data_IF_272368562719
#
_entry.id   IF_272368562719
#
_cell.length_a   1.000
_cell.length_b   1.000
_cell.length_c   1.000
_cell.angle_alpha   90.00
_cell.angle_beta   90.00
_cell.angle_gamma   90.00
#
_symmetry.space_group_name_H-M   'P 1'
#
loop_
_entity.id
_entity.type
_entity.pdbx_description
1 polymer ?
#
# COMPACT_ATOMS: atom_id res chain seq x y z
N UNK A 1 -59.31 66.93 76.97
CA UNK A 1 -57.79 65.85 76.95
C UNK A 1 -58.23 64.43 76.43
N UNK A 2 -59.13 63.81 76.72
CA UNK A 2 -59.17 62.42 76.41
C UNK A 2 -59.76 62.32 75.03
N UNK A 3 -60.21 63.12 74.30
CA UNK A 3 -60.71 63.22 72.79
C UNK A 3 -59.86 63.59 71.46
N UNK A 4 -59.32 64.15 72.45
CA UNK A 4 -57.81 64.71 71.49
C UNK A 4 -56.60 63.35 71.74
N UNK A 5 -56.43 63.22 72.72
CA UNK A 5 -55.50 61.65 72.48
C UNK A 5 -55.91 60.81 71.73
N UNK A 6 -57.78 60.69 71.50
CA UNK A 6 -58.30 59.51 70.49
C UNK A 6 -57.97 59.94 69.52
N UNK A 7 -58.17 60.85 68.68
CA UNK A 7 -58.00 61.57 67.70
C UNK A 7 -56.46 61.38 67.41
N UNK A 8 -55.23 61.98 68.11
CA UNK A 8 -54.17 61.39 67.61
C UNK A 8 -53.58 59.81 67.78
N UNK A 9 -53.84 59.21 68.39
CA UNK A 9 -53.35 57.68 68.45
C UNK A 9 -54.37 57.05 67.11
N UNK A 10 -55.41 57.27 66.62
CA UNK A 10 -56.18 57.10 64.98
C UNK A 10 -55.22 57.60 64.53
N UNK A 11 -54.95 58.84 64.31
CA UNK A 11 -54.43 58.89 62.60
C UNK A 11 -52.77 58.70 62.97
N UNK A 12 -52.15 58.56 64.11
CA UNK A 12 -50.79 57.78 64.00
C UNK A 12 -51.08 56.23 63.99
N UNK A 13 -52.38 55.53 63.94
CA UNK A 13 -52.36 54.35 63.84
C UNK A 13 -52.22 54.19 61.93
N UNK A 14 -53.21 54.88 61.74
CA UNK A 14 -54.26 55.12 59.63
C UNK A 14 -52.34 55.62 59.48
N UNK A 15 -51.53 56.58 59.63
CA UNK A 15 -50.41 56.62 59.00
C UNK A 15 -49.15 55.31 59.31
N UNK A 16 -49.40 54.57 60.60
CA UNK A 16 -48.83 53.26 59.95
C UNK A 16 -49.44 52.39 59.52
N UNK A 17 -50.50 52.48 59.12
CA UNK A 17 -50.76 51.61 58.13
C UNK A 17 -50.69 51.65 56.54
N UNK A 18 -50.67 53.36 56.31
CA UNK A 18 -50.51 53.60 54.98
C UNK A 18 -49.10 53.45 54.76
N UNK A 19 -48.31 53.61 55.76
CA UNK A 19 -47.04 52.70 55.18
C UNK A 19 -46.31 51.68 55.37
N UNK A 20 -46.91 50.97 56.25
CA UNK A 20 -47.34 49.40 55.98
C UNK A 20 -47.75 49.06 54.30
N UNK A 21 -48.69 49.47 53.77
CA UNK A 21 -49.11 49.03 52.82
C UNK A 21 -48.05 49.66 51.51
N UNK A 22 -47.72 50.98 51.91
CA UNK A 22 -46.31 51.25 50.90
C UNK A 22 -45.29 49.98 51.14
N UNK A 23 -44.65 50.22 52.41
CA UNK A 23 -43.71 48.72 52.24
C UNK A 23 -44.35 47.72 52.00
N UNK A 24 -45.44 46.72 51.84
CA UNK A 24 -45.68 45.87 51.23
C UNK A 24 -45.94 46.12 49.47
N UNK A 25 -46.00 47.16 49.65
CA UNK A 25 -46.35 46.86 47.47
C UNK A 25 -44.40 47.28 47.04
N UNK A 26 -43.78 47.62 47.52
CA UNK A 26 -42.36 48.47 47.76
C UNK A 26 -41.87 46.60 47.53
N UNK A 27 -41.81 46.26 48.58
CA UNK A 27 -41.43 44.65 48.88
C UNK A 27 -42.00 43.62 47.01
N UNK A 28 -43.49 43.88 46.87
CA UNK A 28 -43.90 43.10 45.69
C UNK A 28 -43.26 43.43 44.39
N UNK A 29 -42.92 44.73 43.96
CA UNK A 29 -42.34 44.88 42.99
C UNK A 29 -40.82 44.55 43.26
N UNK A 30 -40.07 44.54 44.15
CA UNK A 30 -38.71 44.49 44.19
C UNK A 30 -38.79 42.62 44.17
N UNK A 31 -39.85 42.33 44.52
CA UNK A 31 -39.34 40.56 44.46
C UNK A 31 -39.95 40.25 42.82
N UNK A 32 -40.86 41.35 42.30
CA UNK A 32 -41.29 40.35 40.97
C UNK A 32 -40.19 41.23 39.91
N UNK A 33 -39.25 41.87 39.85
CA UNK A 33 -38.68 42.69 39.52
C UNK A 33 -36.68 41.85 39.18
N UNK A 34 -36.40 41.28 40.62
CA UNK A 34 -35.86 40.27 40.60
C UNK A 34 -35.94 38.93 40.30
N UNK A 35 -37.44 38.30 40.36
CA UNK A 35 -37.70 37.40 39.71
C UNK A 35 -37.81 37.57 38.09
N UNK A 36 -38.37 38.36 37.25
CA UNK A 36 -37.94 38.77 35.95
C UNK A 36 -36.54 38.97 35.67
N UNK A 37 -35.58 39.45 36.06
CA UNK A 37 -33.85 39.51 36.14
C UNK A 37 -33.61 38.36 36.21
N UNK A 38 -34.19 37.34 37.11
CA UNK A 38 -33.42 35.61 37.15
C UNK A 38 -34.13 34.94 35.80
N UNK A 39 -35.17 35.38 35.43
CA UNK A 39 -35.75 34.47 34.30
C UNK A 39 -35.18 34.87 33.19
N UNK A 40 -34.79 35.93 32.59
CA UNK A 40 -34.28 36.92 31.35
C UNK A 40 -32.47 36.03 31.69
N UNK A 41 -31.92 36.40 32.83
CA UNK A 41 -30.67 35.51 32.93
C UNK A 41 -30.54 34.45 32.47
N UNK A 42 -31.52 33.32 32.95
CA UNK A 42 -31.22 31.85 32.65
C UNK A 42 -32.09 31.65 31.21
N UNK A 43 -32.77 32.19 30.83
CA UNK A 43 -33.46 32.12 29.32
C UNK A 43 -31.69 32.65 28.53
N UNK A 44 -31.20 33.40 28.69
CA UNK A 44 -30.10 34.09 28.43
C UNK A 44 -28.91 32.97 28.35
N UNK A 45 -28.59 31.92 29.79
CA UNK A 45 -27.84 30.95 29.95
C UNK A 45 -28.37 29.53 28.84
N UNK A 46 -29.71 29.71 28.75
CA UNK A 46 -30.41 28.49 28.15
C UNK A 46 -30.19 28.70 26.40
N UNK A 47 -30.24 29.93 25.84
CA UNK A 47 -29.86 30.44 24.34
C UNK A 47 -28.48 30.25 24.39
N UNK A 48 -27.61 30.63 24.85
CA UNK A 48 -26.08 30.88 24.59
C UNK A 48 -25.71 29.00 24.78
N UNK A 49 -26.16 28.07 25.79
CA UNK A 49 -25.91 26.46 25.49
C UNK A 49 -26.71 25.62 24.21
N UNK A 50 -27.29 25.97 23.81
CA UNK A 50 -28.51 26.06 22.36
C UNK A 50 -27.36 26.12 21.10
N UNK A 51 -26.54 27.31 21.65
CA UNK A 51 -25.97 27.96 20.82
C UNK A 51 -24.77 27.28 20.24
N UNK A 52 -23.65 26.72 21.45
CA UNK A 52 -22.75 26.22 21.70
C UNK A 52 -22.97 24.35 21.39
N UNK A 53 -24.41 23.89 21.16
CA UNK A 53 -24.55 22.49 20.76
C UNK A 53 -24.70 22.45 19.20
N UNK A 54 -25.38 23.61 18.97
CA UNK A 54 -25.53 23.82 17.33
C UNK A 54 -24.12 24.09 16.85
N UNK A 55 -23.13 24.80 16.95
CA UNK A 55 -22.01 24.74 16.51
C UNK A 55 -21.18 23.37 16.90
N UNK A 56 -21.08 22.75 17.91
CA UNK A 56 -20.10 21.67 17.94
C UNK A 56 -20.68 20.95 16.93
N UNK A 57 -22.45 20.45 16.70
CA UNK A 57 -22.97 19.83 15.60
C UNK A 57 -22.19 20.13 14.23
N UNK A 58 -22.22 21.12 14.34
CA UNK A 58 -21.84 22.00 12.90
C UNK A 58 -20.17 21.83 12.34
N UNK A 59 -19.73 21.49 13.27
CA UNK A 59 -17.83 21.23 13.61
C UNK A 59 -17.99 19.82 13.56
N UNK A 60 -18.57 19.28 14.17
CA UNK A 60 -18.66 17.53 14.23
C UNK A 60 -18.97 17.21 12.30
N UNK A 61 -20.03 17.76 11.72
CA UNK A 61 -20.26 17.38 10.54
C UNK A 61 -19.06 18.02 9.57
N UNK A 62 -18.48 18.71 9.87
CA UNK A 62 -17.40 19.50 9.21
C UNK A 62 -16.21 18.84 9.22
N UNK A 63 -15.81 17.93 10.35
CA UNK A 63 -15.03 16.78 10.53
C UNK A 63 -15.43 15.59 10.06
N UNK A 64 -16.05 15.10 9.52
CA UNK A 64 -17.03 13.98 8.98
C UNK A 64 -17.04 14.06 7.69
N UNK A 65 -16.84 15.71 7.13
CA UNK A 65 -17.23 15.39 5.30
C UNK A 65 -15.51 15.42 5.06
N UNK A 66 -14.62 16.27 6.21
CA UNK A 66 -13.18 16.11 5.99
C UNK A 66 -12.57 14.87 5.45
N UNK A 67 -12.82 14.14 6.79
CA UNK A 67 -12.72 12.88 6.72
C UNK A 67 -13.05 11.70 5.07
N UNK A 68 -14.43 11.86 4.80
CA UNK A 68 -14.83 11.14 4.02
C UNK A 68 -14.21 11.99 2.24
N UNK A 69 -13.47 13.13 2.20
CA UNK A 69 -12.79 13.36 1.36
C UNK A 69 -11.23 13.14 1.45
N UNK A 70 -10.64 13.07 2.77
CA UNK A 70 -9.32 12.83 2.49
C UNK A 70 -9.42 10.72 2.23
N UNK A 71 -10.13 10.30 2.42
CA UNK A 71 -11.07 8.58 2.22
C UNK A 71 -10.87 8.62 0.63
N UNK A 72 -11.29 9.47 0.12
CA UNK A 72 -11.87 9.58 -1.38
C UNK A 72 -10.12 10.05 -1.89
N UNK A 73 -9.25 11.11 -1.52
CA UNK A 73 -8.05 11.37 -1.98
C UNK A 73 -6.96 10.32 -1.81
N UNK A 74 -7.12 9.68 -0.53
CA UNK A 74 -6.53 8.31 -0.75
C UNK A 74 -6.72 6.83 -1.23
N UNK A 75 -7.71 7.08 -1.77
CA UNK A 75 -8.55 5.94 -2.75
C UNK A 75 -7.59 6.14 -4.20
N UNK A 76 -7.89 7.76 -4.42
CA UNK A 76 -7.54 8.47 -5.80
C UNK A 76 -5.74 7.78 -5.77
N UNK A 77 -5.13 8.17 -4.75
CA UNK A 77 -3.80 8.12 -4.58
C UNK A 77 -3.29 6.62 -5.29
N UNK A 78 -3.98 5.94 -3.95
CA UNK A 78 -4.11 4.35 -4.41
C UNK A 78 -3.98 3.89 -5.85
N UNK A 79 -5.43 4.15 -6.46
CA UNK A 79 -5.58 3.88 -7.83
C UNK A 79 -4.34 4.86 -9.33
N UNK A 80 -3.63 5.76 -8.51
CA UNK A 80 -2.54 6.22 -9.30
C UNK A 80 -1.22 5.98 -8.76
N UNK A 81 -1.31 5.23 -7.70
CA UNK A 81 0.05 4.50 -7.72
C UNK A 81 0.01 2.92 -8.09
N UNK A 82 -1.19 2.10 -8.35
CA UNK A 82 -1.66 1.02 -9.50
C UNK A 82 -1.63 1.04 -10.55
N UNK A 83 -1.74 2.51 -11.10
CA UNK A 83 -1.58 2.62 -12.57
C UNK A 83 -0.75 3.74 -12.85
N UNK A 84 0.48 3.72 -13.17
CA UNK A 84 1.57 5.17 -13.08
C UNK A 84 1.88 5.21 -14.47
N UNK A 85 1.10 6.70 -14.79
CA UNK A 85 1.26 7.13 -16.10
C UNK A 85 3.12 6.54 -16.95
N UNK A 86 4.25 6.76 -15.91
CA UNK A 86 5.43 6.21 -15.76
C UNK A 86 5.40 4.64 -17.08
N UNK A 87 4.10 3.93 -16.77
CA UNK A 87 4.09 2.51 -17.68
C UNK A 87 4.21 3.09 -19.22
N UNK A 88 3.23 3.84 -19.91
CA UNK A 88 3.26 3.98 -21.02
C UNK A 88 4.42 4.44 -21.23
N UNK A 89 5.39 5.68 -20.91
CA UNK A 89 6.46 6.17 -20.84
C UNK A 89 7.49 5.34 -21.17
N UNK A 90 7.75 4.89 -20.04
CA UNK A 90 8.58 3.58 -20.19
C UNK A 90 9.03 2.48 -20.63
N UNK A 91 7.51 2.05 -21.29
CA UNK A 91 7.19 0.93 -22.02
C UNK A 91 7.74 1.91 -23.74
N UNK A 92 7.24 2.76 -23.92
CA UNK A 92 7.42 3.84 -25.38
C UNK A 92 8.93 3.70 -25.39
N UNK A 93 9.79 4.45 -24.75
CA UNK A 93 11.03 4.45 -24.66
C UNK A 93 12.20 2.81 -24.73
N UNK A 94 11.50 1.97 -24.24
CA UNK A 94 11.86 0.86 -24.61
C UNK A 94 11.90 0.49 -25.70
N UNK A 95 10.15 0.50 -26.29
CA UNK A 95 10.19 0.57 -28.36
C UNK A 95 11.01 1.17 -28.48
N UNK A 96 10.98 2.22 -28.74
CA UNK A 96 11.98 3.26 -29.15
C UNK A 96 13.24 2.40 -29.74
N UNK A 97 14.02 2.47 -28.39
CA UNK A 97 15.38 2.08 -28.69
C UNK A 97 15.76 0.37 -29.16
N UNK A 98 14.94 -0.28 -28.96
CA UNK A 98 14.53 -1.95 -29.55
C UNK A 98 14.27 -1.79 -31.02
N UNK A 99 13.21 -1.15 -31.37
CA UNK A 99 12.72 -0.65 -32.91
C UNK A 99 13.71 -0.29 -33.94
N UNK A 100 14.58 0.69 -33.47
CA UNK A 100 16.02 1.54 -34.53
C UNK A 100 16.48 0.05 -34.79
N UNK A 101 16.95 -0.33 -33.97
CA UNK A 101 18.41 -1.79 -34.29
C UNK A 101 17.39 -3.23 -34.49
N UNK A 102 15.96 -3.20 -34.34
CA UNK A 102 15.14 -4.78 -34.99
C UNK A 102 14.99 -4.24 -36.30
N UNK A 103 14.82 -3.05 -37.09
CA UNK A 103 14.67 -2.82 -38.19
C UNK A 103 15.66 -3.38 -39.47
N UNK A 104 17.18 -2.88 -38.45
CA UNK A 104 18.62 -3.52 -39.13
C UNK A 104 18.26 -5.10 -39.19
N UNK A 105 17.63 -5.99 -38.51
CA UNK A 105 17.66 -7.28 -38.60
C UNK A 105 16.72 -7.81 -39.39
N UNK A 106 16.87 -8.63 -40.46
CA UNK A 106 16.02 -9.24 -41.74
C UNK A 106 14.97 -10.10 -40.88
N UNK A 107 14.05 -10.17 -41.52
CA UNK A 107 12.97 -11.31 -40.83
C UNK A 107 13.92 -12.74 -41.40
N UNK A 108 13.15 -13.64 -40.48
CA UNK A 108 13.91 -14.93 -40.45
C UNK A 108 13.34 -16.19 -41.69
N UNK A 109 14.12 -16.48 -42.56
CA UNK A 109 13.67 -17.30 -43.19
C UNK A 109 14.09 -18.78 -43.77
N UNK A 110 15.09 -18.50 -42.31
CA UNK A 110 16.23 -19.89 -42.61
C UNK A 110 17.78 -19.52 -43.11
N UNK A 111 17.98 -18.24 -43.10
CA UNK A 111 18.95 -17.81 -43.81
C UNK A 111 20.50 -18.03 -42.42
N UNK A 112 20.28 -18.33 -41.01
CA UNK A 112 21.11 -18.54 -40.23
C UNK A 112 20.73 -19.57 -39.08
N UNK A 113 21.21 -20.45 -38.85
CA UNK A 113 20.76 -21.31 -37.84
C UNK A 113 20.11 -20.25 -36.75
N UNK A 114 19.09 -21.33 -36.46
CA UNK A 114 18.42 -20.45 -35.01
C UNK A 114 18.80 -19.76 -34.08
N UNK A 115 19.96 -20.77 -33.24
CA UNK A 115 20.85 -19.59 -32.31
C UNK A 115 21.81 -18.58 -32.98
N UNK A 116 22.26 -18.65 -33.77
CA UNK A 116 22.29 -17.42 -34.41
C UNK A 116 21.95 -16.24 -34.72
N UNK A 117 20.39 -16.57 -35.40
CA UNK A 117 19.63 -15.73 -35.46
C UNK A 117 18.99 -14.60 -34.11
N UNK A 118 19.13 -15.71 -33.17
CA UNK A 118 18.17 -15.76 -31.97
C UNK A 118 19.39 -14.75 -31.60
N UNK A 119 20.16 -15.24 -31.01
CA UNK A 119 21.51 -14.45 -30.84
C UNK A 119 21.79 -12.67 -30.83
N UNK A 120 21.89 -12.56 -32.45
CA UNK A 120 21.22 -11.32 -32.81
C UNK A 120 20.50 -10.18 -32.35
N UNK A 121 18.76 -10.99 -32.38
CA UNK A 121 17.86 -10.30 -31.80
C UNK A 121 18.17 -10.23 -30.50
N UNK A 122 18.71 -11.14 -29.23
CA UNK A 122 18.82 -11.01 -27.93
C UNK A 122 19.70 -9.73 -27.59
N UNK A 123 21.08 -9.37 -28.68
CA UNK A 123 22.01 -8.62 -28.21
C UNK A 123 21.21 -6.97 -28.24
N UNK A 124 20.15 -7.22 -29.40
CA UNK A 124 19.83 -5.84 -29.64
C UNK A 124 18.82 -5.70 -27.82
N UNK A 125 18.20 -6.91 -27.00
CA UNK A 125 17.60 -6.47 -25.73
C UNK A 125 18.38 -6.06 -25.15
N UNK A 126 19.62 -6.68 -24.77
CA UNK A 126 20.92 -6.28 -24.33
C UNK A 126 21.33 -4.90 -24.15
N UNK A 127 21.65 -4.34 -25.39
CA UNK A 127 21.50 -2.79 -25.64
C UNK A 127 20.41 -1.83 -24.62
N UNK A 128 19.48 -2.45 -24.63
CA UNK A 128 18.08 -1.84 -24.01
C UNK A 128 18.02 -1.79 -22.47
N UNK A 129 19.07 -3.03 -21.94
CA UNK A 129 19.08 -3.70 -20.40
C UNK A 129 18.76 -2.40 -19.72
N UNK A 130 20.00 -1.62 -19.55
CA UNK A 130 19.70 -0.50 -18.50
C UNK A 130 18.12 0.05 -18.66
N UNK A 131 17.62 0.24 -19.12
CA UNK A 131 16.07 0.99 -19.07
C UNK A 131 15.43 -0.34 -19.38
N UNK A 132 15.46 -1.12 -19.70
CA UNK A 132 14.51 -2.23 -19.08
C UNK A 132 14.82 -2.76 -17.43
N UNK A 133 15.47 -2.77 -17.21
CA UNK A 133 16.09 -3.27 -15.81
C UNK A 133 14.88 -1.73 -14.79
N UNK A 134 15.83 -0.46 -15.43
CA UNK A 134 14.67 0.47 -14.47
C UNK A 134 13.19 0.57 -14.54
N UNK A 135 12.87 0.29 -15.38
CA UNK A 135 11.47 0.44 -15.56
C UNK A 135 10.83 -0.66 -14.93
N UNK A 136 11.29 -2.38 -14.88
CA UNK A 136 10.88 -3.59 -14.16
C UNK A 136 11.04 -3.16 -12.48
N UNK A 137 12.32 -2.32 -12.50
CA UNK A 137 12.12 -2.13 -11.05
C UNK A 137 11.50 -1.01 -10.45
N UNK A 138 10.86 0.56 -11.17
CA UNK A 138 9.91 1.41 -11.20
C UNK A 138 8.44 0.50 -11.18
N UNK A 139 8.44 -0.51 -11.74
CA UNK A 139 6.94 -1.17 -12.19
C UNK A 139 7.21 -2.25 -12.76
N UNK A 140 7.05 -3.54 -11.89
CA UNK A 140 7.12 -4.91 -12.06
C UNK A 140 6.36 -5.31 -13.31
N UNK A 141 7.05 -6.40 -13.73
CA UNK A 141 6.32 -6.68 -15.33
C UNK A 141 6.01 -5.88 -16.38
N UNK A 142 7.26 -4.91 -16.41
CA UNK A 142 6.73 -3.76 -17.25
C UNK A 142 7.17 -4.21 -18.53
N UNK A 143 9.01 -4.96 -18.27
CA UNK A 143 9.02 -5.72 -20.00
C UNK A 143 9.59 -7.12 -19.74
N UNK A 144 8.62 -7.95 -19.83
CA UNK A 144 9.01 -9.29 -19.43
C UNK A 144 9.66 -10.24 -20.88
N UNK A 145 9.76 -11.74 -20.19
CA UNK A 145 9.86 -12.61 -21.60
C UNK A 145 8.77 -12.77 -23.03
N UNK A 146 8.15 -12.33 -22.05
CA UNK A 146 6.29 -12.86 -23.10
C UNK A 146 6.10 -11.77 -24.14
N UNK A 147 7.18 -10.40 -23.93
CA UNK A 147 7.16 -9.12 -24.91
C UNK A 147 8.27 -9.94 -25.76
N UNK A 148 9.67 -10.18 -25.29
CA UNK A 148 10.68 -10.54 -25.82
C UNK A 148 10.35 -11.50 -26.80
N UNK A 149 9.49 -12.83 -26.38
CA UNK A 149 9.04 -13.58 -26.95
C UNK A 149 7.93 -12.82 -28.31
N UNK A 150 7.14 -12.32 -28.06
CA UNK A 150 6.40 -11.73 -29.08
C UNK A 150 7.26 -10.67 -30.38
N UNK A 151 8.30 -10.61 -30.05
CA UNK A 151 9.15 -9.41 -30.82
C UNK A 151 9.52 -10.88 -31.64
N UNK A 152 10.34 -11.81 -30.83
CA UNK A 152 10.92 -12.70 -31.90
C UNK A 152 9.83 -13.70 -32.33
N UNK A 153 9.16 -13.61 -32.08
CA UNK A 153 7.61 -14.39 -33.39
C UNK A 153 7.34 -13.25 -34.52
N UNK A 154 7.81 -11.84 -34.63
CA UNK A 154 6.77 -10.93 -35.08
C UNK A 154 8.34 -10.85 -36.70
N UNK A 155 9.47 -11.74 -36.37
CA UNK A 155 10.39 -11.30 -37.22
C UNK A 155 10.59 -12.56 -37.66
N UNK A 156 10.26 -13.56 -37.49
CA UNK A 156 9.47 -14.97 -38.01
C UNK A 156 8.70 -14.68 -39.64
N UNK A 157 9.43 -15.13 -40.88
CA UNK A 157 9.20 -14.68 -42.22
C UNK A 157 8.96 -16.66 -42.67
N UNK A 158 8.19 -16.08 -43.99
CA UNK A 158 7.74 -17.76 -45.00
C UNK A 158 7.77 -18.56 -44.25
N UNK A 159 8.15 -19.45 -44.77
CA UNK A 159 8.27 -21.20 -43.97
C UNK A 159 7.89 -21.12 -42.26
N UNK A 160 8.73 -20.16 -41.42
CA UNK A 160 8.79 -20.38 -40.28
C UNK A 160 7.80 -19.08 -39.54
N UNK A 161 6.56 -18.76 -40.19
CA UNK A 161 5.31 -18.26 -39.93
C UNK A 161 4.37 -18.44 -40.45
N UNK A 162 3.04 -18.99 -39.71
CA UNK A 162 2.78 -18.42 -38.48
C UNK A 162 3.78 -19.33 -37.59
N UNK A 163 4.01 -18.66 -36.40
CA UNK A 163 4.54 -19.14 -35.20
C UNK A 163 3.21 -19.88 -34.70
N UNK A 164 3.19 -21.31 -34.06
CA UNK A 164 2.03 -21.82 -32.96
C UNK A 164 2.12 -21.00 -31.87
N UNK A 165 1.00 -21.05 -31.19
CA UNK A 165 0.61 -20.86 -29.62
C UNK A 165 1.61 -21.62 -28.40
N UNK A 166 1.84 -23.02 -29.22
CA UNK A 166 1.99 -24.04 -28.66
C UNK A 166 3.34 -24.65 -28.84
N UNK A 167 4.43 -25.37 -28.70
CA UNK A 167 5.43 -26.16 -29.59
C UNK A 167 4.55 -27.55 -29.54
N UNK A 168 4.68 -28.01 -30.43
CA UNK A 168 4.22 -29.00 -31.16
C UNK A 168 4.93 -30.60 -31.30
N UNK A 169 6.53 -29.85 -31.31
CA UNK A 169 7.36 -31.09 -30.81
C UNK A 169 8.08 -31.90 -29.67
N UNK A 170 7.48 -30.52 -28.87
CA UNK A 170 8.03 -31.09 -27.21
C UNK A 170 6.98 -31.68 -26.64
N UNK A 171 7.21 -32.78 -25.75
CA UNK A 171 6.43 -33.64 -24.95
C UNK A 171 5.44 -32.47 -24.32
N UNK A 172 4.15 -32.67 -23.80
CA UNK A 172 3.34 -32.07 -23.27
C UNK A 172 2.36 -30.37 -24.03
N UNK A 173 3.14 -30.60 -24.84
CA UNK A 173 3.06 -29.40 -26.04
C UNK A 173 3.13 -28.04 -25.12
N UNK A 174 4.03 -27.24 -24.87
CA UNK A 174 4.34 -26.25 -23.83
C UNK A 174 4.07 -25.16 -24.44
N UNK A 175 3.12 -23.62 -24.06
CA UNK A 175 3.08 -22.61 -24.46
C UNK A 175 4.37 -21.91 -25.06
N UNK A 176 4.41 -21.36 -26.54
CA UNK A 176 5.84 -20.54 -26.51
C UNK A 176 5.43 -18.76 -26.50
N UNK A 177 5.94 -18.93 -25.09
CA UNK A 177 5.62 -17.66 -24.13
C UNK A 177 7.28 -16.77 -23.61
N UNK A 178 8.16 -17.73 -24.12
CA UNK A 178 9.36 -17.40 -23.51
C UNK A 178 10.82 -17.40 -24.61
N UNK A 179 11.54 -16.78 -24.80
CA UNK A 179 13.00 -16.73 -25.66
C UNK A 179 13.18 -18.44 -25.77
N UNK A 180 13.13 -18.96 -24.29
CA UNK A 180 13.54 -20.40 -24.23
C UNK A 180 12.78 -20.95 -25.08
N UNK A 181 11.78 -21.22 -24.55
CA UNK A 181 10.55 -21.91 -25.90
C UNK A 181 10.51 -22.04 -27.31
N UNK A 182 10.58 -20.49 -27.12
CA UNK A 182 10.63 -20.01 -28.58
C UNK A 182 11.84 -20.79 -29.24
N UNK A 183 12.77 -20.68 -29.12
CA UNK A 183 14.27 -21.23 -29.63
C UNK A 183 14.07 -22.74 -29.39
N UNK A 184 13.96 -23.31 -28.76
CA UNK A 184 13.61 -25.01 -28.63
C UNK A 184 12.42 -25.17 -30.06
N UNK A 185 11.25 -24.30 -30.10
CA UNK A 185 10.64 -24.60 -31.14
C UNK A 185 11.16 -24.07 -32.80
N UNK A 186 12.01 -23.33 -32.50
CA UNK A 186 12.09 -22.97 -34.53
C UNK A 186 13.72 -23.80 -34.18
N UNK A 187 14.20 -24.32 -33.45
CA UNK A 187 15.30 -25.46 -34.08
C UNK A 187 14.68 -26.43 -34.04
N UNK A 188 13.60 -27.19 -33.70
CA UNK A 188 12.62 -28.39 -34.53
C UNK A 188 12.33 -27.56 -35.75
N UNK A 189 11.41 -26.39 -35.55
CA UNK A 189 10.88 -26.24 -36.98
C UNK A 189 11.62 -25.77 -38.27
N UNK A 190 12.86 -25.27 -38.10
CA UNK A 190 14.09 -25.45 -38.75
C UNK A 190 14.83 -26.66 -39.32
N UNK A 191 14.69 -27.19 -38.66
CA UNK A 191 14.93 -29.11 -38.98
C UNK A 191 14.05 -29.57 -40.22
N UNK A 192 12.68 -29.37 -39.86
CA UNK A 192 11.91 -29.91 -40.80
C UNK A 192 11.91 -28.99 -42.10
N UNK A 193 12.01 -27.79 -41.82
CA UNK A 193 12.01 -26.93 -43.39
C UNK A 193 13.34 -26.95 -44.16
N UNK A 194 14.57 -27.28 -43.27
CA UNK A 194 15.79 -27.53 -43.91
C UNK A 194 16.28 -28.68 -44.45
N UNK A 195 16.15 -29.36 -43.52
CA UNK A 195 16.73 -31.07 -43.84
C UNK A 195 16.10 -32.11 -43.73
N UNK A 196 14.71 -31.91 -43.75
CA UNK A 196 13.69 -32.72 -43.95
C UNK A 196 13.41 -33.28 -42.62
N UNK A 197 12.64 -34.26 -42.54
CA UNK A 197 12.19 -35.17 -41.56
C UNK A 197 13.41 -35.43 -40.90
N UNK A 198 13.64 -35.86 -38.79
CA UNK A 198 14.51 -36.32 -38.43
C UNK A 198 15.55 -37.52 -38.63
N UNK A 199 15.18 -38.23 -39.55
CA UNK A 199 15.37 -39.19 -40.22
C UNK A 199 17.08 -38.90 -40.92
N UNK A 200 16.60 -37.63 -42.01
CA UNK A 200 17.21 -37.52 -43.12
C UNK A 200 18.55 -36.65 -42.73
N UNK A 201 18.11 -35.74 -41.31
CA UNK A 201 18.94 -35.17 -40.82
C UNK A 201 20.47 -36.16 -40.21
N UNK A 202 19.59 -36.81 -39.37
CA UNK A 202 20.77 -38.08 -39.28
C UNK A 202 21.21 -38.93 -39.99
N UNK A 203 20.63 -38.89 -41.16
CA UNK A 203 21.24 -39.81 -42.25
C UNK A 203 22.52 -38.74 -42.88
N UNK A 204 22.37 -37.31 -43.13
CA UNK A 204 23.34 -36.48 -43.88
C UNK A 204 24.08 -36.46 -42.48
N UNK A 205 24.02 -36.35 -41.36
CA UNK A 205 24.87 -35.94 -39.95
C UNK A 205 26.22 -37.35 -40.46
N UNK A 206 25.24 -38.49 -40.63
CA UNK A 206 26.19 -40.14 -40.28
C UNK A 206 27.21 -39.87 -41.88
N UNK A 207 26.75 -39.55 -42.68
CA UNK A 207 27.51 -39.05 -44.04
C UNK A 207 28.67 -38.34 -44.16
N UNK A 208 29.09 -37.24 -43.35
CA UNK A 208 29.48 -36.30 -42.76
C UNK A 208 30.91 -36.36 -42.42
N UNK A 209 32.27 -36.55 -42.92
CA UNK A 209 33.24 -36.68 -42.36
C UNK A 209 34.35 -35.66 -41.93
N UNK A 210 35.24 -35.82 -41.36
CA UNK A 210 36.01 -34.84 -40.66
C UNK A 210 37.43 -35.22 -41.74
N UNK A 211 37.36 -34.10 -43.07
CA UNK A 211 38.57 -34.17 -44.05
C UNK A 211 39.90 -33.64 -43.78
N UNK A 212 40.76 -34.33 -44.36
CA UNK A 212 42.18 -34.49 -44.25
C UNK A 212 43.01 -32.99 -44.05
N UNK A 213 42.07 -32.14 -44.87
CA UNK A 213 42.47 -30.52 -45.10
C UNK A 213 41.68 -29.72 -44.18
N UNK A 214 40.54 -30.35 -43.14
CA UNK A 214 39.65 -29.44 -42.52
C UNK A 214 40.56 -29.13 -41.43
N UNK A 215 40.60 -27.99 -40.37
CA UNK A 215 40.58 -27.47 -39.20
C UNK A 215 39.25 -28.06 -38.31
N UNK A 216 39.53 -28.70 -36.96
CA UNK A 216 38.08 -28.36 -36.04
C UNK A 216 37.17 -27.52 -36.21
N UNK A 217 37.51 -26.07 -36.52
CA UNK A 217 36.95 -25.05 -36.72
C UNK A 217 36.01 -25.11 -37.80
N UNK A 218 36.98 -25.61 -39.19
CA UNK A 218 35.99 -25.78 -40.56
C UNK A 218 34.74 -26.95 -40.23
N UNK A 219 35.32 -28.02 -39.72
CA UNK A 219 34.86 -29.06 -39.52
C UNK A 219 33.28 -29.23 -38.27
N UNK A 220 33.92 -28.10 -37.36
CA UNK A 220 32.30 -27.90 -36.67
C UNK A 220 31.43 -26.84 -36.96
N UNK A 221 32.23 -26.37 -38.10
CA UNK A 221 30.91 -25.06 -38.81
C UNK A 221 29.89 -26.00 -39.67
N UNK A 222 30.52 -27.05 -39.94
CA UNK A 222 29.78 -27.85 -41.14
C UNK A 222 28.96 -28.42 -40.06
N UNK A 223 29.25 -29.33 -39.09
CA UNK A 223 28.30 -30.38 -38.45
C UNK A 223 27.43 -29.61 -37.86
N UNK A 224 27.84 -28.38 -37.37
CA UNK A 224 26.50 -27.72 -36.41
C UNK A 224 25.43 -27.26 -37.06
N UNK A 225 25.52 -27.25 -38.42
CA UNK A 225 24.06 -27.03 -39.11
C UNK A 225 23.17 -27.91 -39.41
N UNK A 226 23.66 -29.54 -39.01
CA UNK A 226 23.04 -30.56 -39.26
C UNK A 226 22.57 -31.37 -37.66
N UNK A 227 22.93 -30.59 -36.56
CA UNK A 227 23.01 -31.12 -35.22
C UNK A 227 22.39 -30.32 -34.47
N UNK A 228 21.55 -29.53 -35.11
CA UNK A 228 20.92 -28.16 -34.76
C UNK A 228 19.55 -28.88 -33.95
N UNK A 229 19.13 -28.67 -32.83
CA UNK A 229 17.95 -29.21 -31.88
C UNK A 229 17.74 -30.96 -32.07
N UNK A 230 19.08 -31.40 -31.75
CA UNK A 230 19.44 -32.74 -31.49
C UNK A 230 19.77 -32.52 -29.97
N UNK A 231 19.62 -33.55 -29.21
CA UNK A 231 20.62 -33.88 -27.62
C UNK A 231 21.77 -34.55 -27.54
N UNK A 232 23.00 -34.05 -27.07
CA UNK A 232 24.45 -33.92 -26.79
C UNK A 232 24.37 -35.64 -27.37
N UNK A 233 23.54 -36.71 -26.77
CA UNK A 233 23.46 -37.99 -26.47
C UNK A 233 23.48 -38.34 -27.41
N UNK A 234 22.14 -38.48 -28.25
CA UNK A 234 22.13 -38.85 -29.82
C UNK A 234 23.48 -38.04 -30.71
N UNK A 235 23.69 -37.36 -30.78
CA UNK A 235 24.69 -36.85 -32.27
C UNK A 235 26.18 -37.33 -31.42
N UNK A 236 26.49 -37.10 -29.99
CA UNK A 236 27.88 -37.56 -29.73
C UNK A 236 28.63 -38.75 -30.29
N UNK A 237 27.94 -39.95 -30.37
CA UNK A 237 28.33 -41.44 -31.15
C UNK A 237 28.73 -41.26 -32.54
N UNK A 238 27.66 -40.41 -33.35
CA UNK A 238 28.09 -40.25 -34.71
C UNK A 238 29.26 -38.96 -35.11
N UNK A 239 29.52 -38.33 -34.14
CA UNK A 239 30.64 -37.12 -34.24
C UNK A 239 31.87 -38.46 -34.26
N UNK A 240 32.14 -39.07 -33.07
CA UNK A 240 33.02 -39.77 -32.95
C UNK A 240 33.42 -40.65 -34.18
N UNK A 241 31.90 -40.93 -34.91
CA UNK A 241 32.17 -41.65 -36.08
C UNK A 241 33.01 -41.06 -37.35
N UNK A 242 32.60 -39.58 -37.63
CA UNK A 242 33.54 -38.94 -38.35
C UNK A 242 34.90 -38.09 -38.21
N UNK A 243 35.57 -38.61 -37.35
CA UNK A 243 36.86 -38.83 -36.99
C UNK A 243 37.73 -39.57 -37.46
N UNK A 244 38.67 -39.87 -37.94
CA UNK A 244 39.92 -40.56 -38.34
C UNK A 244 40.35 -40.96 -36.80
N UNK A 245 40.95 -42.55 -36.80
CA UNK A 245 40.82 -43.07 -35.62
C UNK A 245 41.91 -43.30 -34.57
N UNK A 246 43.25 -42.17 -35.24
CA UNK A 246 43.90 -41.36 -33.90
C UNK A 246 43.22 -40.34 -33.34
N UNK A 247 42.59 -39.29 -33.97
CA UNK A 247 41.53 -37.95 -33.64
C UNK A 247 40.46 -38.81 -32.72
N UNK A 248 39.94 -39.60 -32.86
CA UNK A 248 38.93 -40.44 -32.22
C UNK A 248 39.41 -41.10 -31.51
N UNK A 249 40.14 -41.09 -30.96
CA UNK A 249 40.79 -42.28 -29.69
C UNK A 249 41.26 -41.33 -28.93
N UNK A 250 41.97 -40.36 -29.11
CA UNK A 250 42.65 -39.28 -28.37
C UNK A 250 41.63 -38.51 -27.49
N UNK A 251 40.28 -38.01 -28.38
CA UNK A 251 39.00 -37.46 -28.03
C UNK A 251 38.30 -37.84 -27.30
N UNK A 252 37.76 -39.32 -27.47
CA UNK A 252 37.58 -39.55 -26.59
C UNK A 252 38.29 -40.48 -24.89
N UNK A 253 39.34 -40.44 -25.09
CA UNK A 253 40.05 -40.34 -24.10
C UNK A 253 39.95 -39.32 -22.92
N UNK A 254 40.11 -37.65 -23.67
CA UNK A 254 40.15 -36.69 -22.76
C UNK A 254 38.20 -36.86 -22.26
N UNK A 255 37.31 -37.10 -22.87
CA UNK A 255 36.18 -37.24 -23.03
C UNK A 255 35.71 -38.47 -21.49
N UNK A 256 36.19 -39.05 -21.51
CA UNK A 256 36.23 -39.98 -20.59
C UNK A 256 36.91 -40.33 -19.32
N UNK A 257 38.43 -38.77 -18.83
CA UNK A 257 38.62 -38.44 -17.76
C UNK A 257 37.82 -37.48 -17.38
N UNK A 258 36.66 -36.74 -18.02
CA UNK A 258 35.46 -35.72 -18.02
C UNK A 258 34.27 -36.99 -16.93
N UNK A 259 33.78 -36.51 -15.53
CA UNK A 259 32.74 -37.01 -15.22
C UNK A 259 31.46 -36.97 -16.59
N UNK A 260 30.73 -38.10 -15.95
CA UNK A 260 29.50 -38.43 -17.12
C UNK A 260 28.80 -37.24 -17.46
N UNK A 261 28.72 -36.34 -16.83
CA UNK A 261 27.61 -35.08 -16.70
C UNK A 261 28.20 -33.62 -17.50
N UNK A 262 29.72 -34.06 -18.34
CA UNK A 262 30.18 -33.34 -19.01
C UNK A 262 30.24 -33.71 -20.63
N UNK A 263 29.78 -34.79 -20.99
CA UNK A 263 29.48 -35.44 -22.26
C UNK A 263 29.30 -34.60 -23.10
N UNK A 264 29.24 -33.09 -23.64
CA UNK A 264 28.38 -32.04 -24.45
C UNK A 264 29.00 -32.23 -25.77
N UNK A 265 28.28 -31.48 -26.83
CA UNK A 265 29.04 -31.71 -28.73
C UNK A 265 30.03 -29.76 -27.83
N UNK A 266 29.73 -29.04 -27.17
CA UNK A 266 30.74 -27.76 -26.83
C UNK A 266 31.94 -28.71 -26.33
N UNK A 267 32.47 -29.55 -25.41
CA UNK A 267 33.49 -29.99 -24.77
C UNK A 267 33.74 -31.10 -25.95
N UNK A 268 33.15 -31.79 -26.88
CA UNK A 268 33.86 -32.85 -27.75
C UNK A 268 34.29 -31.73 -29.05
N UNK A 269 34.14 -30.76 -29.09
CA UNK A 269 35.02 -29.97 -29.78
C UNK A 269 35.88 -29.00 -29.21
N UNK A 270 35.81 -28.94 -27.91
CA UNK A 270 37.13 -28.03 -27.30
C UNK A 270 38.31 -29.46 -27.11
N UNK A 271 37.65 -30.17 -27.02
CA UNK A 271 38.69 -31.23 -26.96
C UNK A 271 39.63 -31.97 -27.87
N UNK A 272 38.66 -31.38 -29.08
CA UNK A 272 38.80 -31.76 -30.33
C UNK A 272 40.32 -31.05 -31.16
N UNK A 273 39.69 -29.24 -30.94
CA UNK A 273 40.88 -28.28 -30.49
C UNK A 273 41.96 -28.76 -30.26
N UNK A 274 42.39 -28.72 -28.66
CA UNK A 274 43.25 -29.22 -27.97
C UNK A 274 43.97 -30.04 -28.29
N UNK A 275 43.09 -31.00 -28.61
CA UNK A 275 44.32 -32.20 -29.60
C UNK A 275 45.16 -32.00 -30.59
N UNK A 276 44.50 -30.84 -31.92
CA UNK A 276 44.60 -30.89 -33.29
C UNK A 276 45.89 -30.26 -32.63
N UNK A 277 45.88 -29.03 -31.58
CA UNK A 277 47.17 -27.96 -31.79
C UNK A 277 48.11 -28.87 -31.22
N UNK A 278 47.97 -29.73 -29.79
CA UNK A 278 48.78 -30.62 -29.55
C UNK A 278 49.81 -31.45 -30.33
N UNK A 279 48.67 -32.27 -31.09
CA UNK A 279 49.69 -32.88 -32.50
C UNK A 279 50.19 -32.04 -33.67
N UNK A 280 50.00 -30.53 -33.57
CA UNK A 280 50.65 -29.68 -34.71
C UNK A 280 51.84 -29.10 -34.31
N UNK A 281 52.35 -29.59 -33.12
CA UNK A 281 53.31 -28.69 -31.80
C UNK A 281 54.07 -30.33 -32.07
N UNK A 282 54.25 -31.00 -32.45
CA UNK A 282 55.13 -32.06 -32.40
C UNK A 282 55.24 -32.79 -31.13
N UNK A 283 55.90 -34.16 -31.11
CA UNK A 283 55.86 -34.60 -29.43
C UNK A 283 56.91 -34.07 -28.43
N UNK A 284 56.34 -33.84 -27.59
CA UNK A 284 56.90 -33.52 -25.86
C UNK A 284 56.43 -34.48 -25.17
N UNK A 285 57.26 -35.37 -25.06
CA UNK A 285 57.40 -36.34 -24.45
C UNK A 285 56.39 -36.56 -22.77
N UNK A 286 55.27 -36.66 -22.50
CA UNK A 286 54.71 -36.68 -21.10
C UNK A 286 55.07 -35.79 -20.49
N UNK A 287 53.77 -35.30 -19.87
CA UNK A 287 53.01 -34.48 -18.44
C UNK A 287 53.61 -34.83 -17.30
N UNK A 288 54.91 -34.27 -17.03
CA UNK A 288 55.44 -34.71 -15.89
C UNK A 288 54.18 -33.97 -14.85
N UNK A 289 54.71 -34.62 -13.26
CA UNK A 289 53.90 -34.28 -12.41
C UNK A 289 54.18 -32.74 -12.05
N UNK A 290 52.75 -32.20 -12.32
CA UNK A 290 52.17 -30.51 -11.72
C UNK A 290 52.17 -30.64 -10.30
N UNK A 291 53.43 -30.62 -9.92
CA UNK A 291 53.51 -29.84 -8.59
C UNK A 291 52.71 -28.89 -8.20
N UNK A 292 51.52 -28.50 -7.99
CA UNK A 292 50.91 -27.78 -6.88
C UNK A 292 51.55 -26.88 -6.41
N UNK A 293 51.64 -25.86 -6.86
CA UNK A 293 51.98 -23.97 -6.40
C UNK A 293 50.76 -23.70 -6.53
N UNK A 294 49.94 -23.53 -5.43
CA UNK A 294 48.76 -22.76 -4.99
C UNK A 294 49.68 -21.35 -4.68
N UNK A 295 49.44 -19.90 -5.45
CA UNK A 295 49.57 -18.68 -4.84
C UNK A 295 48.46 -18.64 -5.15
N UNK A 296 47.53 -18.22 -4.13
CA UNK A 296 46.49 -17.47 -4.52
C UNK A 296 46.67 -15.71 -3.75
N UNK A 297 47.07 -15.08 -4.99
CA UNK A 297 46.76 -13.38 -5.01
C UNK A 297 45.52 -13.21 -4.50
N UNK A 298 44.70 -12.55 -3.14
CA UNK A 298 43.39 -11.97 -3.06
C UNK A 298 43.53 -11.23 -4.27
N UNK A 299 42.66 -11.53 -5.32
CA UNK A 299 41.66 -10.28 -6.52
C UNK A 299 40.50 -10.04 -5.21
N UNK A 300 41.04 -8.48 -5.18
CA UNK A 300 39.47 -7.63 -5.17
C UNK A 300 38.74 -7.54 -5.60
N UNK A 301 37.82 -7.86 -5.06
CA UNK A 301 36.17 -7.58 -5.68
C UNK A 301 35.87 -6.60 -5.79
N UNK A 302 35.95 -6.01 -7.13
CA UNK A 302 35.39 -4.39 -7.27
C UNK A 302 34.02 -4.74 -7.11
N UNK A 303 32.59 -4.44 -6.29
CA UNK A 303 31.64 -4.11 -6.10
C UNK A 303 31.69 -2.50 -6.56
N UNK A 304 30.98 -2.37 -7.78
CA UNK A 304 30.83 -1.25 -8.22
C UNK A 304 28.87 -1.06 -7.79
N UNK A 305 29.05 0.44 -6.84
CA UNK A 305 27.63 0.37 -6.83
C UNK A 305 26.71 1.33 -5.63
N UNK A 306 27.58 1.77 -4.38
CA UNK A 306 27.46 3.05 -3.94
C UNK A 306 28.46 3.58 -4.21
N UNK A 307 28.54 5.27 -4.83
CA UNK A 307 29.53 5.99 -4.96
C UNK A 307 29.33 7.13 -2.88
N UNK A 308 30.39 7.25 -2.83
CA UNK A 308 30.77 7.99 -1.15
C UNK A 308 29.76 8.90 -1.43
N UNK A 309 29.31 9.53 -1.99
CA UNK A 309 27.91 10.74 -1.69
C UNK A 309 26.84 10.23 -1.97
N UNK A 310 26.53 9.00 -2.24
CA UNK A 310 25.35 8.17 -1.60
C UNK A 310 25.76 7.97 -0.07
N UNK A 311 26.81 6.99 0.24
CA UNK A 311 26.99 6.71 1.88
C UNK A 311 26.65 8.40 2.50
N UNK A 312 27.46 9.17 2.33
CA UNK A 312 27.50 10.14 2.94
C UNK A 312 26.25 10.61 3.68
N UNK A 313 25.25 10.96 2.27
CA UNK A 313 23.60 11.18 1.98
C UNK A 313 23.25 10.53 3.07
N UNK A 314 23.23 8.92 3.22
CA UNK A 314 22.53 8.18 4.22
C UNK A 314 23.08 8.40 5.42
N UNK A 315 24.05 8.72 5.58
CA UNK A 315 24.80 9.07 7.20
C UNK A 315 24.54 10.51 7.66
N UNK A 316 23.93 11.08 6.84
CA UNK A 316 23.34 12.68 7.41
C UNK A 316 21.85 11.95 7.50
N UNK A 317 21.33 11.33 6.80
CA UNK A 317 19.70 11.12 7.07
C UNK A 317 19.81 10.59 8.64
N UNK A 318 20.74 9.56 8.61
CA UNK A 318 20.65 8.86 9.73
C UNK A 318 21.17 9.64 11.05
N UNK A 319 21.73 10.52 10.83
CA UNK A 319 21.85 11.98 11.96
C UNK A 319 20.77 12.27 12.33
N UNK A 320 20.22 13.14 11.13
CA UNK A 320 18.51 13.91 10.87
C UNK A 320 17.51 12.83 12.35
N UNK A 321 17.44 11.32 12.29
CA UNK A 321 16.38 10.37 12.83
C UNK A 321 16.88 10.61 14.19
N UNK A 322 17.77 10.29 14.49
CA UNK A 322 18.54 10.29 15.36
C UNK A 322 18.34 11.46 16.82
N UNK A 323 18.11 12.77 15.84
CA UNK A 323 18.56 14.05 16.26
C UNK A 323 16.81 14.11 16.25
N UNK A 324 15.71 13.74 15.77
CA UNK A 324 14.43 13.61 15.87
C UNK A 324 14.02 13.10 17.10
N UNK A 325 14.24 11.85 17.10
CA UNK A 325 14.22 10.80 18.21
C UNK A 325 14.09 11.29 19.73
N UNK A 326 15.61 11.77 19.58
CA UNK A 326 15.99 12.58 20.71
C UNK A 326 15.06 13.52 21.59
N UNK A 327 14.88 14.52 20.59
CA UNK A 327 13.58 15.42 20.37
C UNK A 327 12.31 14.70 21.06
N UNK A 328 11.88 14.28 20.71
CA UNK A 328 10.80 13.35 20.87
C UNK A 328 10.82 12.37 22.31
N UNK A 329 11.71 12.24 22.53
CA UNK A 329 12.28 11.50 24.04
C UNK A 329 12.07 12.81 25.11
N UNK A 330 12.75 14.27 24.78
CA UNK A 330 12.75 14.87 25.29
C UNK A 330 11.69 15.53 25.78
N UNK A 331 10.58 15.46 24.62
CA UNK A 331 9.15 16.04 24.95
C UNK A 331 8.02 15.06 25.84
N UNK A 332 8.41 13.92 25.65
CA UNK A 332 7.92 12.60 26.58
C UNK A 332 8.31 12.64 27.87
N UNK A 333 9.66 13.42 27.90
CA UNK A 333 9.48 13.39 29.81
C UNK A 333 9.53 14.17 30.50
N UNK A 334 9.31 15.44 29.68
CA UNK A 334 8.86 16.64 30.43
C UNK A 334 7.09 16.25 30.23
N UNK A 335 6.38 15.47 29.61
CA UNK A 335 4.86 15.85 29.67
C UNK A 335 4.66 14.74 30.81
N UNK A 336 5.91 13.51 30.96
CA UNK A 336 5.55 12.22 32.30
C UNK A 336 5.90 13.33 33.71
N UNK A 337 6.72 13.93 33.51
CA UNK A 337 6.98 14.99 34.92
C UNK A 337 5.77 15.68 35.43
N UNK A 338 5.15 16.48 34.30
CA UNK A 338 3.77 16.83 34.48
C UNK A 338 2.89 16.36 35.02
N UNK A 339 2.84 15.04 34.64
CA UNK A 339 1.61 14.23 34.68
C UNK A 339 1.96 13.57 35.91
N UNK A 340 2.84 13.43 36.61
CA UNK A 340 3.69 12.66 37.98
C UNK A 340 3.90 10.82 37.67
N UNK A 341 3.76 10.53 36.09
CA UNK A 341 3.72 9.34 35.96
C UNK A 341 4.87 8.48 36.90
N UNK A 342 4.90 6.78 37.23
CA UNK A 342 5.81 6.52 38.19
C UNK A 342 7.08 5.90 37.04
N UNK A 343 8.41 6.07 37.73
CA UNK A 343 9.09 5.98 36.91
C UNK A 343 9.55 4.48 35.89
N UNK A 344 9.29 3.59 36.25
CA UNK A 344 8.90 2.23 35.05
C UNK A 344 8.24 2.29 34.19
N UNK A 345 7.14 3.09 33.93
CA UNK A 345 6.39 3.53 32.88
C UNK A 345 7.16 4.54 31.68
N UNK A 346 7.96 5.49 32.45
CA UNK A 346 8.71 6.62 31.65
C UNK A 346 9.93 5.80 30.68
N UNK A 347 10.70 4.33 31.35
CA UNK A 347 11.82 3.95 30.69
C UNK A 347 11.34 2.65 29.54
N UNK A 348 9.59 2.50 29.56
CA UNK A 348 9.75 1.61 28.83
C UNK A 348 9.69 2.01 27.28
N UNK A 349 10.80 1.70 26.03
CA UNK A 349 10.87 2.16 24.92
C UNK A 349 9.48 1.60 24.02
N UNK A 350 8.39 1.39 24.90
CA UNK A 350 7.34 0.69 23.87
C UNK A 350 5.96 1.56 23.85
N UNK A 351 5.86 2.55 22.84
CA UNK A 351 5.12 3.81 22.98
C UNK A 351 3.51 3.04 23.15
N UNK A 352 3.35 2.29 22.75
CA UNK A 352 2.03 1.69 22.58
C UNK A 352 1.20 1.75 24.54
N UNK A 353 2.72 1.44 24.98
CA UNK A 353 2.15 1.57 26.96
C UNK A 353 1.95 2.38 27.35
N UNK A 354 2.66 3.33 26.56
CA UNK A 354 2.63 5.11 26.98
C UNK A 354 1.50 5.53 26.65
N UNK A 355 0.76 5.31 25.68
CA UNK A 355 -0.48 6.20 25.04
C UNK A 355 -1.39 5.22 25.67
N UNK A 356 -1.48 4.13 25.89
CA UNK A 356 -2.65 3.57 26.68
C UNK A 356 -2.81 3.91 28.28
N UNK A 357 -1.93 4.76 29.10
CA UNK A 357 -1.55 4.97 30.01
C UNK A 357 -2.15 6.36 30.02
N UNK A 358 -1.83 7.05 29.28
CA UNK A 358 -2.07 8.43 29.02
C UNK A 358 -3.54 8.41 29.14
N UNK A 359 -4.05 7.88 27.55
CA UNK A 359 -5.69 8.04 27.86
C UNK A 359 -6.17 7.65 29.00
N UNK A 360 -5.41 6.39 29.86
CA UNK A 360 -6.18 5.75 31.53
C UNK A 360 -6.04 6.99 32.29
N UNK A 361 -5.22 8.30 32.12
CA UNK A 361 -5.16 8.56 33.50
C UNK A 361 -5.87 10.15 33.04
N UNK A 362 -6.09 10.27 31.76
CA UNK A 362 -7.07 11.64 31.20
C UNK A 362 -8.52 10.95 31.59
N UNK A 363 -8.94 9.79 31.00
CA UNK A 363 -10.44 9.73 31.55
C UNK A 363 -10.77 9.47 33.35
N UNK A 364 -9.73 9.06 34.32
CA UNK A 364 -9.95 9.16 35.00
C UNK A 364 -10.18 10.68 36.06
N UNK A 365 -9.18 11.59 35.71
CA UNK A 365 -9.36 12.56 35.92
C UNK A 365 -10.55 13.90 35.22
N UNK A 366 -11.44 13.37 34.30
CA UNK A 366 -12.34 13.40 33.20
C UNK A 366 -13.69 13.40 34.54
N UNK A 367 -13.73 11.68 34.92
CA UNK A 367 -14.65 11.62 35.79
C UNK A 367 -14.59 11.92 36.57
N UNK A 368 -13.52 12.38 37.87
CA UNK A 368 -13.61 12.96 38.99
C UNK A 368 -14.20 14.40 39.00
N UNK A 369 -13.72 15.49 37.74
CA UNK A 369 -14.38 16.76 37.37
C UNK A 369 -16.07 16.60 37.03
N UNK A 370 -16.37 15.71 36.24
CA UNK A 370 -17.98 15.43 36.49
C UNK A 370 -18.54 14.96 37.66
N UNK A 371 -17.99 13.97 38.07
CA UNK A 371 -18.75 14.02 40.03
C UNK A 371 -18.57 15.28 41.08
N UNK A 372 -17.19 15.89 40.82
CA UNK A 372 -17.62 17.34 41.22
C UNK A 372 -18.54 18.39 40.72
N UNK A 373 -18.52 18.47 39.15
CA UNK A 373 -19.82 19.43 38.84
C UNK A 373 -21.02 18.71 39.37
N UNK A 374 -21.42 17.47 39.45
CA UNK A 374 -22.39 17.11 40.29
C UNK A 374 -22.99 17.17 41.35
N UNK A 375 -22.03 17.07 42.27
CA UNK A 375 -21.85 18.05 43.49
C UNK A 375 -22.35 19.30 44.20
N UNK A 376 -21.93 20.09 42.92
CA UNK A 376 -21.88 21.37 42.90
C UNK A 376 -23.37 21.58 42.29
N UNK A 377 -23.88 20.75 41.41
CA UNK A 377 -25.05 21.46 40.88
C UNK A 377 -26.27 20.76 41.80
N UNK A 378 -25.72 20.01 42.87
CA UNK A 378 -26.45 19.22 44.07
C UNK A 378 -26.18 20.73 45.07
N UNK A 379 -25.60 21.11 45.65
CA UNK A 379 -25.72 22.16 46.36
C UNK A 379 -26.38 23.15 46.27
N UNK A 380 -26.17 23.66 44.86
CA UNK A 380 -27.02 24.63 44.32
C UNK A 380 -28.32 24.50 44.36
N UNK A 381 -29.16 23.20 44.20
CA UNK A 381 -30.16 22.54 44.18
C UNK A 381 -30.79 22.75 46.08
N UNK A 382 -29.93 22.15 46.73
CA UNK A 382 -30.69 22.38 48.11
C UNK A 382 -30.49 23.69 48.76
N UNK A 383 -29.59 24.70 48.56
CA UNK A 383 -29.50 26.01 48.71
C UNK A 383 -30.85 26.25 48.08
N UNK A 384 -31.62 26.83 47.02
CA UNK A 384 -32.53 26.79 46.29
C UNK A 384 -34.22 25.99 47.54
N UNK A 385 -33.92 25.11 47.79
CA UNK A 385 -35.01 24.77 48.77
C UNK A 385 -34.75 24.94 50.21
N UNK A 386 -33.26 25.28 51.02
CA UNK A 386 -34.01 25.88 52.46
C UNK A 386 -33.56 27.29 52.42
N UNK A 387 -33.66 28.50 51.50
CA UNK A 387 -34.06 28.97 51.21
C UNK A 387 -36.25 29.41 51.09
N UNK A 388 -36.55 28.50 50.45
CA UNK A 388 -38.22 28.58 50.42
C UNK A 388 -38.37 27.80 51.85
N UNK A 389 -37.92 27.33 52.75
CA UNK A 389 -38.39 26.78 54.06
C UNK A 389 -38.15 27.38 55.47
N UNK A 390 -37.09 28.23 55.23
CA UNK A 390 -36.76 29.59 56.40
C UNK A 390 -37.96 30.56 56.34
N UNK A 391 -38.65 31.07 55.33
CA UNK A 391 -39.76 32.01 55.16
C UNK A 391 -40.87 31.92 55.35
N UNK A 392 -41.37 30.60 55.84
CA UNK A 392 -42.19 29.95 56.43
C UNK A 392 -42.81 29.32 57.84
N UNK A 393 -42.63 30.03 59.04
CA UNK A 393 -43.45 30.30 60.15
C UNK A 393 -43.93 30.94 60.80
N UNK A 394 -43.92 31.99 60.43
CA UNK A 394 -44.49 33.30 61.34
C UNK A 394 -45.71 34.11 60.30
N UNK A 395 -47.18 33.64 61.18
CA UNK A 395 -48.19 34.52 60.98
C UNK A 395 -48.69 33.68 59.70
N UNK A 396 -49.02 32.70 60.26
CA UNK A 396 -50.66 31.93 59.73
C UNK A 396 -51.72 33.35 60.18
N UNK A 397 -52.91 32.97 59.74
CA UNK A 397 -54.19 33.72 59.66
C UNK A 397 -54.36 34.89 58.80
N UNK A 398 -54.50 35.17 57.49
CA UNK A 398 -55.96 35.90 56.74
C UNK A 398 -55.91 35.19 55.48
N UNK A 399 -56.77 34.25 55.09
CA UNK A 399 -57.95 34.11 54.26
C UNK A 399 -57.68 33.48 52.81
N UNK A 400 -57.44 31.96 52.99
CA UNK A 400 -56.85 31.61 51.23
C UNK A 400 -58.07 31.26 50.35
N UNK A 401 -59.48 32.17 50.37
CA UNK A 401 -60.36 31.98 49.74
C UNK A 401 -60.29 32.68 48.26
N UNK A 402 -59.58 33.44 48.04
CA UNK A 402 -58.96 34.33 46.83
C UNK A 402 -57.94 32.97 45.96
N UNK A 403 -57.16 32.26 47.00
CA UNK A 403 -56.12 32.07 46.00
C UNK A 403 -57.07 30.37 44.98
N UNK A 404 -57.39 29.71 46.05
CA UNK A 404 -58.04 28.91 45.66
C UNK A 404 -59.41 29.22 44.04
N UNK A 405 -60.07 30.13 44.48
CA UNK A 405 -60.67 30.54 42.72
C UNK A 405 -59.68 31.06 41.81
N UNK A 406 -58.39 31.56 41.91
CA UNK A 406 -57.32 31.63 41.08
C UNK A 406 -57.11 30.24 40.15
N UNK A 407 -56.74 29.16 40.97
CA UNK A 407 -56.60 27.84 40.88
C UNK A 407 -57.43 27.24 40.21
N UNK A 408 -58.41 26.90 40.28
CA UNK A 408 -59.63 26.68 39.51
C UNK A 408 -59.39 27.46 38.27
N UNK A 409 -59.49 28.80 38.11
CA UNK A 409 -59.69 29.15 36.85
C UNK A 409 -58.36 29.06 35.94
N UNK A 410 -57.00 28.86 36.83
CA UNK A 410 -55.43 28.61 35.56
C UNK A 410 -56.14 26.91 35.15
N UNK A 411 -56.64 25.87 36.29
CA UNK A 411 -56.84 24.70 35.22
C UNK A 411 -57.37 24.53 34.55
N UNK A 412 -59.06 25.66 34.44
CA UNK A 412 -59.77 25.78 33.71
C UNK A 412 -59.57 26.26 31.89
N UNK A 413 -58.32 27.20 32.23
CA UNK A 413 -58.01 27.70 30.82
C UNK A 413 -56.69 26.52 30.65
N UNK A 414 -55.76 25.71 30.87
CA UNK A 414 -54.95 24.54 31.19
C UNK A 414 -55.91 23.76 30.33
N UNK A 415 -56.70 23.02 30.63
CA UNK A 415 -57.73 22.63 30.35
C UNK A 415 -58.70 23.11 28.73
N UNK A 416 -58.74 23.71 28.05
CA UNK A 416 -59.27 24.50 27.03
C UNK A 416 -58.34 24.46 26.11
N UNK A 417 -56.51 24.76 26.78
CA UNK A 417 -55.33 24.71 25.36
C UNK A 417 -55.37 23.47 25.15
N UNK A 418 -55.30 22.55 25.70
CA UNK A 418 -54.97 20.82 25.40
C UNK A 418 -56.23 20.43 24.65
N UNK A 419 -57.21 20.96 24.53
CA UNK A 419 -58.56 20.12 23.64
C UNK A 419 -58.04 21.17 22.20
N UNK A 420 -57.29 22.33 21.84
CA UNK A 420 -57.50 22.94 20.49
C UNK A 420 -56.54 22.75 19.79
N UNK A 421 -55.39 22.05 20.01
CA UNK A 421 -54.21 21.23 18.82
C UNK A 421 -54.49 19.65 18.59
N UNK A 422 -55.80 18.93 18.67
CA UNK A 422 -56.24 17.87 18.24
C UNK A 422 -57.91 18.04 17.00
N UNK A 423 -57.99 18.87 16.70
CA UNK A 423 -58.76 19.51 15.32
C UNK A 423 -58.40 19.83 14.18
N UNK A 424 -57.01 19.24 13.83
CA UNK A 424 -56.39 19.94 12.68
C UNK A 424 -56.24 18.90 11.61
N UNK A 425 -55.77 17.48 11.56
CA UNK A 425 -55.22 17.03 10.95
C UNK A 425 -56.42 16.16 10.30
N UNK A 426 -57.39 15.94 9.18
CA UNK A 426 -57.71 15.45 8.51
C UNK A 426 -56.83 14.93 7.39
N UNK A 427 -56.89 13.91 7.31
CA UNK A 427 -56.33 13.32 5.99
C UNK A 427 -57.26 13.52 4.30
N UNK A 428 -56.28 13.27 3.32
CA UNK A 428 -56.39 12.21 2.57
C UNK A 428 -55.24 11.55 2.23
N UNK A 429 -54.64 10.61 1.39
CA UNK A 429 -54.89 9.25 1.01
C UNK A 429 -54.59 9.19 -0.45
N UNK A 430 -53.41 8.04 -0.24
CA UNK A 430 -52.95 7.35 -1.66
C UNK A 430 -52.32 7.58 -2.78
N UNK A 431 -50.67 7.23 -2.83
CA UNK A 431 -49.94 6.51 -3.87
C UNK A 431 -49.25 5.55 -3.16
N UNK A 432 -49.36 4.23 -2.95
CA UNK A 432 -49.36 3.24 -4.05
C UNK A 432 -47.89 2.81 -4.34
N UNK A 433 -47.17 2.04 -3.42
CA UNK A 433 -45.79 0.98 -4.03
C UNK A 433 -46.70 -0.43 -3.35
N UNK A 434 -47.00 -1.12 -4.31
CA UNK A 434 -46.54 -2.95 -4.03
C UNK A 434 -45.36 -3.77 -3.72
N UNK A 435 -45.72 -4.38 -2.85
CA UNK A 435 -44.44 -4.98 -2.26
C UNK A 435 -45.07 -6.84 -2.84
N UNK A 436 -44.26 -7.10 -3.33
CA UNK A 436 -44.32 -8.80 -3.59
C UNK A 436 -43.19 -9.27 -3.17
N UNK A 437 -43.47 -10.29 -2.51
CA UNK A 437 -42.57 -11.34 -2.14
C UNK A 437 -43.01 -12.50 -2.70
N UNK A 438 -42.63 -13.26 -3.63
CA UNK A 438 -42.43 -14.33 -4.27
C UNK A 438 -42.70 -14.64 -5.87
#
# INVERSE_FOLDING_TARGET
MLETNIQMLTGRKDTHIAEHRRTAHRLTVRYNNDTEHWRRRHAGCVRQAQNWKGQYRNSQNQVQARDQNILNLQGQILALQNNPLGNMAAVHEIYQILFSSLVQIPNYTGQYTPDEYIQKVTNVFESAGAVITAANNANANTFIDAQKCDILKSKMGDKFSPVPANDPYTNANPAINSPTTFTVWLRHKYREVMAGNAELALQSLIQERFNPTDSPNIYESRVRKHIVGFADDQVLPALYTHLPLDLRNSVKIYMTIRSAGHQTIDNFFADLRKYWVERQAGPSLFPQSVTMGNQIQPQVINSQGVTSAEIKKLNSKIASLEAQLAESMQVHSKLAQHLQLPENVVNSNNTSIFDSHINQELEKRLGVIEINLAKLTKLVREDIIDTKSTQCSEFSDYNNGGLEKRLERIEAHVAKFARKDTRGAKTPQRQRSESLPF
#
